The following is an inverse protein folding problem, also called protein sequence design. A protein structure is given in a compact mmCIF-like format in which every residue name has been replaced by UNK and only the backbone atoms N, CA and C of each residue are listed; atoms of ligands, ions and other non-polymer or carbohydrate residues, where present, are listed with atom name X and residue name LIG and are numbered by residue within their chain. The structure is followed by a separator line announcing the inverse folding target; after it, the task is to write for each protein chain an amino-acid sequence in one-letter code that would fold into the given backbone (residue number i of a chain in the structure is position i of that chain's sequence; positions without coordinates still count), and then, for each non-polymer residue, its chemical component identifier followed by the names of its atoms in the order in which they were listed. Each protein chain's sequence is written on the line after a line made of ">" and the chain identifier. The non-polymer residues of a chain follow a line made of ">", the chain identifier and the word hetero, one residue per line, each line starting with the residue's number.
data_IF_603966086863
#
_entry.id   IF_603966086863
#
_cell.length_a   1.000
_cell.length_b   1.000
_cell.length_c   1.000
_cell.angle_alpha   90.00
_cell.angle_beta   90.00
_cell.angle_gamma   90.00
#
_symmetry.space_group_name_H-M   'P 1'
#
loop_
_entity.id
_entity.type
_entity.pdbx_description
1 polymer ?
#
# COMPACT_ATOMS: atom_id res chain seq x y z
N UNK A 1 6.27 -10.23 -0.67
CA UNK A 1 4.70 -10.29 -0.70
C UNK A 1 4.36 -11.15 -1.30
N UNK A 2 5.29 -11.83 -1.89
CA UNK A 2 4.98 -13.69 -2.31
C UNK A 2 4.50 -14.60 -1.55
N UNK A 3 5.46 -14.37 -0.57
CA UNK A 3 4.43 -15.50 0.80
C UNK A 3 3.13 -15.35 1.07
N UNK A 4 2.86 -14.17 1.51
CA UNK A 4 1.39 -13.70 1.77
C UNK A 4 0.27 -13.94 0.16
N UNK A 5 1.00 -13.80 -0.94
CA UNK A 5 -0.33 -14.61 -2.06
C UNK A 5 -0.16 -16.18 -1.85
N UNK A 6 0.78 -16.63 -1.85
CA UNK A 6 0.53 -17.84 -1.25
C UNK A 6 -0.22 -18.63 -0.28
N UNK A 7 0.18 -17.68 0.92
CA UNK A 7 -1.19 -18.11 1.90
C UNK A 7 -1.99 -18.10 1.36
N UNK A 8 -2.38 -16.88 1.02
CA UNK A 8 -4.02 -16.64 0.88
C UNK A 8 -4.39 -17.91 -0.26
N UNK A 9 -4.03 -18.04 -1.55
CA UNK A 9 -4.15 -18.87 -2.28
C UNK A 9 -4.21 -20.53 -1.18
N UNK A 10 -3.69 -21.04 -0.50
CA UNK A 10 -3.42 -22.06 -0.04
C UNK A 10 -4.61 -21.87 0.99
N UNK A 11 -5.45 -20.86 1.51
CA UNK A 11 -6.31 -20.74 2.18
C UNK A 11 -7.55 -20.72 1.26
N UNK A 12 -7.64 -20.57 -0.10
CA UNK A 12 -8.84 -20.74 -1.07
C UNK A 12 -9.44 -20.22 -1.39
N UNK A 13 -8.59 -18.65 -1.03
CA UNK A 13 -8.78 -17.40 -1.22
C UNK A 13 -8.53 -17.28 -3.29
N UNK A 14 -9.29 -16.05 -4.14
CA UNK A 14 -9.11 -15.38 -5.49
C UNK A 14 -8.76 -14.11 -4.91
N UNK A 15 -7.54 -13.60 -4.95
CA UNK A 15 -6.96 -12.20 -4.94
C UNK A 15 -7.44 -11.52 -5.94
N UNK A 16 -8.20 -10.04 -5.49
CA UNK A 16 -8.84 -9.01 -6.33
C UNK A 16 -7.69 -7.98 -6.52
N UNK A 17 -6.83 -7.90 -4.89
CA UNK A 17 -5.95 -6.84 -5.25
C UNK A 17 -5.15 -6.87 -3.94
N UNK A 18 -3.34 -6.66 -3.80
CA UNK A 18 -2.59 -6.19 -2.84
C UNK A 18 -2.11 -5.16 -2.66
N UNK A 19 -2.34 -3.90 -1.75
CA UNK A 19 -2.10 -2.81 -1.82
C UNK A 19 -1.31 -2.64 -0.66
N UNK A 20 -0.03 -2.01 -0.55
CA UNK A 20 1.07 -1.12 0.33
C UNK A 20 0.24 0.04 1.12
N UNK A 21 -0.15 -0.20 2.32
CA UNK A 21 -0.66 0.45 2.99
C UNK A 21 0.66 1.77 3.35
N UNK A 22 0.55 3.23 3.04
CA UNK A 22 1.23 4.35 2.80
C UNK A 22 2.37 4.43 2.10
N UNK A 23 3.05 2.85 1.89
CA UNK A 23 3.98 3.07 0.72
C UNK A 23 4.89 3.97 1.00
N UNK A 24 5.60 4.66 0.34
CA UNK A 24 6.75 5.36 0.75
C UNK A 24 6.55 6.70 1.26
N UNK A 25 5.15 7.48 1.37
CA UNK A 25 4.60 8.15 2.51
C UNK A 25 4.82 7.86 3.90
N UNK A 26 5.43 6.88 4.18
CA UNK A 26 6.14 6.34 5.56
C UNK A 26 7.74 7.23 6.20
N UNK A 27 7.97 7.02 4.71
CA UNK A 27 9.45 7.80 5.04
C UNK A 27 9.36 9.35 4.83
N UNK A 28 8.21 10.21 4.79
CA UNK A 28 7.91 11.66 5.10
C UNK A 28 7.96 12.08 6.26
N UNK A 29 9.45 12.53 6.58
CA UNK A 29 9.81 13.81 7.63
C UNK A 29 8.77 14.49 8.22
N UNK A 30 7.94 14.66 7.51
CA UNK A 30 6.91 15.88 7.43
C UNK A 30 5.34 15.87 7.38
N UNK A 31 5.07 14.66 7.53
CA UNK A 31 4.19 13.98 7.49
C UNK A 31 3.01 14.64 8.18
N UNK A 32 3.01 15.11 9.05
CA UNK A 32 1.85 16.00 10.28
C UNK A 32 1.82 16.96 9.34
N UNK A 33 2.20 17.95 9.06
CA UNK A 33 2.88 19.45 8.22
C UNK A 33 1.79 19.20 6.25
N UNK A 34 1.99 17.46 6.20
CA UNK A 34 1.82 17.42 5.00
C UNK A 34 0.29 17.07 4.96
N UNK A 35 -0.11 16.18 6.37
CA UNK A 35 -1.55 16.50 6.45
C UNK A 35 -2.65 17.29 6.96
N UNK A 36 -2.00 18.34 7.34
CA UNK A 36 -2.79 19.36 7.71
C UNK A 36 -3.06 20.33 6.52
N UNK A 37 -2.16 20.75 6.33
CA UNK A 37 -2.15 21.41 4.47
C UNK A 37 -3.13 20.35 3.18
N UNK A 38 -4.93 20.82 2.99
CA UNK A 38 -5.33 19.93 2.36
C UNK A 38 -5.00 19.60 0.90
N UNK A 39 -3.50 20.38 0.20
CA UNK A 39 -3.59 20.36 -0.92
C UNK A 39 -2.36 19.18 -0.91
N UNK A 40 -1.13 19.64 0.04
CA UNK A 40 -0.34 18.96 0.38
C UNK A 40 -0.94 17.69 0.41
N UNK A 41 -1.66 17.39 1.12
CA UNK A 41 -2.51 15.89 1.25
C UNK A 41 -2.56 15.28 0.68
N UNK A 42 -3.68 15.86 -0.36
CA UNK A 42 -3.77 15.27 -2.08
C UNK A 42 -2.73 14.70 -2.61
N UNK A 43 -1.79 15.56 -3.09
CA UNK A 43 -0.23 15.48 -3.68
C UNK A 43 0.40 14.26 -3.04
N UNK A 44 0.19 13.88 -1.48
CA UNK A 44 0.85 12.72 -0.94
C UNK A 44 0.09 11.46 -1.28
N UNK A 45 -1.39 11.60 -1.24
CA UNK A 45 -2.02 10.45 -1.48
C UNK A 45 -2.12 9.73 -2.85
N UNK A 46 -1.81 11.10 -4.23
CA UNK A 46 -1.41 10.43 -5.32
C UNK A 46 -0.63 10.02 -5.29
N UNK A 47 0.23 10.46 -5.05
CA UNK A 47 2.18 9.78 -4.63
C UNK A 47 1.50 8.42 -4.22
N UNK A 48 1.05 7.91 -3.44
CA UNK A 48 0.95 6.50 -2.73
C UNK A 48 0.33 5.81 -3.62
N UNK A 49 -1.21 6.51 -3.83
CA UNK A 49 -2.07 5.82 -4.94
C UNK A 49 -1.45 5.24 -6.32
N UNK A 50 -0.55 6.22 -6.87
CA UNK A 50 0.66 5.56 -7.85
C UNK A 50 1.19 4.27 -7.80
N UNK A 51 1.49 3.88 -6.79
CA UNK A 51 2.66 2.84 -6.16
C UNK A 51 1.94 1.85 -5.77
N UNK A 52 0.83 2.13 -5.03
CA UNK A 52 0.31 0.97 -3.78
C UNK A 52 0.31 0.07 -4.35
N UNK A 53 0.14 -0.67 -5.77
CA UNK A 53 0.61 -2.20 -6.41
C UNK A 53 1.20 -1.98 -7.25
N UNK A 54 2.51 -1.22 -7.06
CA UNK A 54 3.69 -1.63 -7.45
C UNK A 54 4.48 -2.57 -7.00
N UNK A 55 4.55 -3.83 -7.41
CA UNK A 55 5.36 -5.57 -6.74
C UNK A 55 6.73 -4.96 -6.57
N UNK A 56 7.68 -4.32 -7.57
CA UNK A 56 8.34 -3.93 -6.91
C UNK A 56 8.94 -3.28 -6.16
N UNK A 57 8.07 -2.29 -5.12
CA UNK A 57 8.18 -1.22 -4.44
C UNK A 57 7.16 -2.20 -2.90
N UNK A 58 6.39 -2.91 -3.15
CA UNK A 58 5.79 -3.42 -2.20
C UNK A 58 6.74 -4.02 -0.61
N UNK A 59 8.18 -4.38 -1.27
CA UNK A 59 8.43 -4.71 -0.13
C UNK A 59 9.32 -3.59 0.83
N UNK A 60 9.05 -2.86 0.43
CA UNK A 60 9.22 -1.56 0.96
C UNK A 60 8.32 -1.14 2.46
N UNK A 61 7.20 -1.25 1.89
CA UNK A 61 5.66 -0.50 2.79
C UNK A 61 5.89 -1.97 4.30
N UNK A 62 5.78 -1.37 5.36
CA UNK A 62 5.73 -1.98 6.94
C UNK A 62 4.38 -2.78 6.60
N UNK A 63 3.56 -2.33 5.53
CA UNK A 63 1.89 -2.99 5.82
C UNK A 63 1.42 -3.18 4.56
N UNK A 64 1.04 -4.63 4.40
CA UNK A 64 0.10 -4.81 3.17
C UNK A 64 -1.51 -5.14 3.53
N UNK A 65 -2.16 -4.98 2.64
CA UNK A 65 -3.85 -5.16 2.94
C UNK A 65 -4.31 -6.18 1.06
N UNK A 66 -4.72 -7.41 1.37
CA UNK A 66 -5.23 -7.68 0.33
C UNK A 66 -7.24 -8.24 0.40
N UNK A 67 -7.50 -7.84 -0.67
CA UNK A 67 -8.61 -7.86 -1.14
C UNK A 67 -8.89 -9.19 -1.78
N UNK A 68 -9.61 -9.82 -1.05
CA UNK A 68 -9.86 -11.54 -1.97
C UNK A 68 -11.18 -11.68 -1.81
N UNK A 69 -11.61 -12.61 -2.43
CA UNK A 69 -12.96 -13.07 -2.41
C UNK A 69 -12.65 -15.05 -2.16
N UNK A 70 -13.59 -15.62 -1.97
CA UNK A 70 -14.01 -17.14 -1.25
C UNK A 70 -14.52 -17.50 -2.70
#
# INVERSE_FOLDING_TARGET
>A
PEELEEEIAEAGFSIRGMFSVQGPGEYATDLDDRMADPRRREQLLDLIRMVEQERTLMGMASHLVVAAEK
#
